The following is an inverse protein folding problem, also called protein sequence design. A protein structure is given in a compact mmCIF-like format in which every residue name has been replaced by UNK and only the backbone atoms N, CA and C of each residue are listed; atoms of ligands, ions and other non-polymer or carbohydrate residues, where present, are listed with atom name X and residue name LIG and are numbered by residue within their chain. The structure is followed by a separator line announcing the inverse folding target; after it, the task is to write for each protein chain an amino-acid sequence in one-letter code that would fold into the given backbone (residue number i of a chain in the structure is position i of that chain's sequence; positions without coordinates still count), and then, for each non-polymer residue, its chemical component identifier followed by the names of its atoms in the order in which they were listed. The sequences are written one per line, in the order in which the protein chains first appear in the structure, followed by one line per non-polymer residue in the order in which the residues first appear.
data_IF_343504784259
#
_entry.id   IF_343504784259
#
_cell.length_a   1.000
_cell.length_b   1.000
_cell.length_c   1.000
_cell.angle_alpha   90.00
_cell.angle_beta   90.00
_cell.angle_gamma   90.00
#
_symmetry.space_group_name_H-M   'P 1'
#
loop_
_entity.id
_entity.type
_entity.pdbx_description
1 polymer ?
#
# COMPACT_ATOMS: atom_id res chain seq x y z
N UNK A 1 -14.41 21.81 36.77
CA UNK A 1 -13.61 22.34 35.28
C UNK A 1 -13.43 20.24 35.23
N UNK A 2 -14.12 19.23 34.13
CA UNK A 2 -13.49 18.03 33.76
C UNK A 2 -12.77 18.60 32.83
N UNK A 3 -11.30 18.79 33.02
CA UNK A 3 -10.29 18.22 31.79
C UNK A 3 -10.80 17.21 31.01
N UNK A 4 -11.45 17.37 29.78
CA UNK A 4 -11.72 16.31 28.78
C UNK A 4 -10.22 15.76 28.84
N UNK A 5 -9.81 14.74 28.25
CA UNK A 5 -8.07 14.10 28.12
C UNK A 5 -8.58 14.08 26.50
N UNK A 6 -7.38 15.02 26.63
CA UNK A 6 -6.69 15.28 24.99
C UNK A 6 -6.90 14.13 24.28
N UNK A 7 -7.81 13.66 23.49
CA UNK A 7 -7.58 12.73 22.56
C UNK A 7 -6.44 12.93 21.14
N UNK A 8 -5.16 12.81 21.89
CA UNK A 8 -4.03 12.41 21.38
C UNK A 8 -4.69 11.90 19.98
N UNK A 9 -4.31 12.60 18.94
CA UNK A 9 -4.96 12.29 17.23
C UNK A 9 -4.12 11.23 17.42
N UNK A 10 -5.03 10.13 16.81
CA UNK A 10 -4.24 8.84 16.94
C UNK A 10 -3.53 9.48 15.32
N UNK A 11 -1.92 9.10 15.82
CA UNK A 11 -1.24 9.34 14.72
C UNK A 11 -1.40 8.47 13.53
N UNK A 12 -1.47 8.18 12.32
CA UNK A 12 -2.08 6.73 11.68
C UNK A 12 -0.40 6.43 11.78
N UNK A 13 -0.57 5.40 11.73
CA UNK A 13 0.37 4.41 11.86
C UNK A 13 1.00 4.42 10.77
N UNK A 14 2.18 3.75 10.05
CA UNK A 14 2.48 3.58 8.93
C UNK A 14 2.10 1.82 8.17
N UNK A 15 1.39 1.76 9.21
CA UNK A 15 1.06 0.06 9.30
C UNK A 15 -0.38 0.34 8.99
N UNK A 16 -1.07 1.00 9.44
CA UNK A 16 -2.76 1.42 9.03
C UNK A 16 -2.61 1.35 7.43
N UNK A 17 -1.75 2.53 7.22
CA UNK A 17 -1.28 3.22 5.62
C UNK A 17 -1.24 1.40 4.91
N UNK A 18 -0.58 0.50 5.16
CA UNK A 18 -0.04 -0.56 4.85
C UNK A 18 -1.38 -1.50 4.85
N UNK A 19 -2.41 -1.28 5.97
CA UNK A 19 -3.40 -2.46 5.74
C UNK A 19 -4.65 -2.21 4.74
N UNK A 20 -4.79 -0.26 4.65
CA UNK A 20 -5.74 0.18 3.46
C UNK A 20 -5.00 -0.08 2.36
N UNK A 21 -3.93 0.26 1.70
CA UNK A 21 -3.43 0.09 0.52
C UNK A 21 -3.92 -1.66 0.35
N UNK A 22 -3.48 -2.40 1.32
CA UNK A 22 -3.65 -3.98 0.83
C UNK A 22 -5.00 -4.47 0.20
N UNK A 23 -6.08 -3.70 1.64
CA UNK A 23 -7.20 -3.98 1.24
C UNK A 23 -8.00 -3.29 0.15
N UNK A 24 -7.63 -2.08 -0.17
CA UNK A 24 -7.72 -1.60 -1.79
C UNK A 24 -7.46 -1.99 -2.61
N UNK A 25 -6.30 -2.63 -2.96
CA UNK A 25 -5.65 -3.64 -3.73
C UNK A 25 -6.51 -4.70 -4.29
N UNK A 26 -6.40 -5.55 -3.32
CA UNK A 26 -7.31 -6.85 -3.28
C UNK A 26 -8.67 -6.46 -3.63
N UNK A 27 -9.19 -5.45 -3.40
CA UNK A 27 -10.46 -4.94 -4.08
C UNK A 27 -10.73 -4.43 -5.46
N UNK A 28 -9.46 -4.57 -6.06
CA UNK A 28 -9.32 -4.08 -7.68
C UNK A 28 -9.61 -6.07 -8.25
N UNK A 29 -10.60 -5.72 -9.15
CA UNK A 29 -10.61 -7.01 -10.25
C UNK A 29 -9.71 -7.17 -11.46
N UNK A 30 -9.60 -8.15 -11.16
CA UNK A 30 -7.84 -8.52 -11.91
C UNK A 30 -6.57 -8.64 -10.96
N UNK A 31 -6.81 -8.49 -9.81
CA UNK A 31 -5.17 -8.78 -8.91
C UNK A 31 -6.23 -10.21 -7.92
N UNK A 32 -5.43 -10.96 -8.13
CA UNK A 32 -5.29 -12.08 -7.61
C UNK A 32 -4.86 -12.61 -6.34
N UNK A 33 -3.80 -12.25 -6.19
CA UNK A 33 -3.28 -12.39 -4.63
C UNK A 33 -2.36 -10.85 -4.52
N UNK A 34 -1.60 -10.64 -3.36
CA UNK A 34 -0.52 -9.92 -2.91
C UNK A 34 0.75 -10.68 -2.30
N UNK A 35 1.77 -10.24 -2.81
CA UNK A 35 2.97 -10.70 -2.10
C UNK A 35 4.16 -10.20 -1.77
N UNK A 36 4.84 -10.81 -0.65
CA UNK A 36 6.04 -9.88 -0.96
C UNK A 36 7.36 -10.84 -0.56
N UNK A 37 8.59 -10.72 -1.84
CA UNK A 37 9.99 -11.19 -1.36
C UNK A 37 10.09 -10.26 -0.09
N UNK A 38 11.40 -11.10 0.79
CA UNK A 38 11.92 -10.56 1.66
C UNK A 38 13.65 -11.10 1.32
N UNK A 39 13.51 -9.82 0.97
CA UNK A 39 15.27 -9.59 0.27
C UNK A 39 15.98 -9.30 1.36
N UNK A 40 17.25 -9.58 1.91
CA UNK A 40 18.19 -8.90 2.71
C UNK A 40 18.05 -7.15 2.05
N UNK A 41 17.91 -6.80 1.10
CA UNK A 41 17.29 -5.38 1.22
C UNK A 41 17.08 -4.47 2.13
N UNK A 42 15.89 -5.54 2.44
CA UNK A 42 14.80 -5.00 2.95
C UNK A 42 15.08 -4.95 4.60
N UNK A 43 16.19 -5.26 5.03
CA UNK A 43 17.02 -5.39 6.03
C UNK A 43 18.00 -4.39 6.40
N UNK A 44 18.06 -3.74 5.19
CA UNK A 44 19.64 -2.39 5.71
C UNK A 44 18.98 -1.12 5.49
N UNK A 45 17.89 -1.21 6.00
CA UNK A 45 17.23 0.19 5.64
C UNK A 45 17.31 0.91 7.33
N UNK A 46 17.77 2.14 7.15
CA UNK A 46 18.09 3.61 8.01
C UNK A 46 16.70 3.75 8.25
N UNK A 47 15.71 3.51 7.36
CA UNK A 47 14.40 4.34 7.72
C UNK A 47 13.09 3.77 8.32
N UNK A 48 12.27 3.89 8.91
CA UNK A 48 11.22 3.11 9.73
C UNK A 48 10.33 3.05 8.77
N UNK A 49 10.38 1.88 7.60
CA UNK A 49 9.25 1.62 6.49
C UNK A 49 8.09 0.59 7.33
N UNK A 50 7.11 0.77 7.09
CA UNK A 50 6.04 -0.48 7.82
C UNK A 50 5.71 -1.50 6.06
N UNK A 51 6.05 -2.86 6.69
CA UNK A 51 6.14 -3.62 5.79
C UNK A 51 4.97 -4.75 6.08
N UNK A 52 3.93 -4.78 5.62
CA UNK A 52 2.79 -5.91 5.20
C UNK A 52 2.43 -6.70 4.40
N UNK A 53 2.51 -8.20 3.89
CA UNK A 53 1.62 -8.59 2.74
C UNK A 53 1.51 -7.74 1.12
N UNK A 54 2.74 -7.79 1.18
CA UNK A 54 3.25 -7.24 -0.37
C UNK A 54 2.70 -5.88 -0.56
N UNK A 55 2.86 -5.19 0.67
CA UNK A 55 2.79 -3.66 0.51
C UNK A 55 4.42 -3.07 1.44
N UNK A 56 4.65 -2.44 0.75
CA UNK A 56 5.61 -1.42 1.38
C UNK A 56 5.22 0.39 1.72
N UNK A 57 5.27 0.68 2.58
CA UNK A 57 5.25 2.39 3.02
C UNK A 57 6.23 3.11 3.32
N UNK A 58 6.26 4.42 2.76
CA UNK A 58 8.06 5.05 2.67
C UNK A 58 7.16 6.78 2.83
N UNK A 59 7.56 7.09 4.16
CA UNK A 59 7.31 9.00 4.26
C UNK A 59 8.35 9.39 3.72
N UNK A 60 7.81 10.96 2.98
CA UNK A 60 8.63 11.32 2.18
C UNK A 60 8.17 12.75 2.55
N UNK A 61 8.80 13.79 2.57
CA UNK A 61 8.26 15.57 2.41
C UNK A 61 7.41 15.94 1.43
N UNK A 62 7.11 15.47 0.41
CA UNK A 62 6.21 14.92 -0.93
C UNK A 62 5.09 14.41 -0.84
N UNK A 63 5.07 13.52 0.25
CA UNK A 63 3.80 12.53 0.77
C UNK A 63 4.17 10.88 0.70
N UNK A 64 3.71 10.11 1.07
CA UNK A 64 3.82 8.65 1.29
C UNK A 64 3.90 8.41 -0.39
N UNK A 65 5.06 7.34 -0.67
CA UNK A 65 4.99 6.35 -1.57
C UNK A 65 4.36 4.85 -0.91
N UNK A 66 4.44 4.06 -1.99
CA UNK A 66 3.08 2.89 -1.62
C UNK A 66 4.19 1.65 -2.88
N UNK A 67 4.31 1.26 -2.31
CA UNK A 67 4.71 -0.09 -3.53
C UNK A 67 3.93 -1.92 -3.06
N UNK A 68 3.80 -1.79 -4.19
CA UNK A 68 2.81 -3.07 -4.23
C UNK A 68 2.40 -3.98 -4.88
N UNK A 69 2.89 -5.32 -4.40
CA UNK A 69 3.45 -6.12 -5.29
C UNK A 69 2.11 -7.24 -5.27
N UNK A 70 1.79 -7.28 -6.97
CA UNK A 70 0.79 -8.62 -6.88
C UNK A 70 0.57 -9.44 -7.87
N UNK A 71 -0.30 -10.37 -7.93
CA UNK A 71 -0.13 -11.64 -8.74
C UNK A 71 -1.45 -11.28 -9.15
N UNK A 72 -1.27 -10.73 -10.61
CA UNK A 72 -2.90 -10.58 -11.47
C UNK A 72 -3.13 -11.78 -11.93
N UNK A 73 -4.38 -11.81 -12.83
CA UNK A 73 -5.29 -12.91 -13.07
C UNK A 73 -4.81 -13.25 -14.44
N UNK A 74 -4.47 -14.18 -15.10
CA UNK A 74 -4.39 -14.50 -16.28
C UNK A 74 -5.30 -14.30 -17.93
N UNK A 75 -4.58 -13.21 -18.62
CA UNK A 75 -5.90 -12.97 -19.41
C UNK A 75 -6.10 -11.19 -18.85
N UNK A 76 -6.22 -10.77 -17.81
CA UNK A 76 -6.48 -9.44 -17.71
C UNK A 76 -5.29 -8.35 -18.39
N UNK A 77 -6.10 -6.99 -18.78
CA UNK A 77 -5.14 -6.14 -19.48
C UNK A 77 -4.64 -5.50 -18.00
N UNK A 78 -3.07 -5.64 -17.50
CA UNK A 78 -1.95 -5.78 -17.16
C UNK A 78 -2.09 -4.26 -16.61
N UNK A 79 -1.72 -3.30 -17.62
CA UNK A 79 -1.93 -2.06 -18.02
C UNK A 79 -3.25 -0.77 -17.05
N UNK A 80 -4.23 -1.41 -17.54
CA UNK A 80 -5.53 -0.60 -16.93
C UNK A 80 -5.38 -1.82 -15.39
N UNK A 81 -5.66 -3.10 -15.33
CA UNK A 81 -6.01 -3.73 -13.85
C UNK A 81 -4.98 -2.81 -12.73
N UNK A 82 -3.31 -2.17 -13.48
CA UNK A 82 -2.29 -1.31 -12.07
C UNK A 82 -2.97 0.15 -12.50
N UNK A 83 -3.57 0.65 -13.38
CA UNK A 83 -3.67 2.20 -13.21
C UNK A 83 -4.97 2.31 -12.64
N UNK A 84 -6.03 1.16 -12.66
CA UNK A 84 -7.27 0.88 -11.67
C UNK A 84 -6.80 0.74 -9.83
N UNK A 85 -5.79 -0.18 -9.73
CA UNK A 85 -5.52 -0.27 -8.49
C UNK A 85 -4.12 1.04 -7.53
N UNK A 86 -4.04 1.74 -8.51
CA UNK A 86 -2.90 2.93 -8.21
C UNK A 86 -4.17 3.58 -7.91
N UNK A 87 -5.34 4.39 -8.50
CA UNK A 87 -6.41 4.85 -8.50
C UNK A 87 -7.11 4.78 -7.06
N UNK A 88 -7.18 3.70 -6.76
CA UNK A 88 -8.03 2.90 -5.98
C UNK A 88 -7.07 3.06 -4.26
N UNK A 89 -6.25 2.45 -4.64
CA UNK A 89 -5.08 2.90 -3.26
C UNK A 89 -4.65 4.50 -2.91
N UNK A 90 -4.50 5.04 -3.64
CA UNK A 90 -4.19 6.48 -3.26
C UNK A 90 -5.53 6.70 -2.82
N UNK A 91 -6.67 7.04 -3.03
CA UNK A 91 -7.86 7.39 -2.91
C UNK A 91 -8.03 7.00 -1.52
N UNK A 92 -8.02 5.85 -1.12
CA UNK A 92 -8.65 5.15 -0.24
C UNK A 92 -7.85 5.34 1.17
N UNK A 93 -6.30 5.89 1.00
CA UNK A 93 -5.34 6.05 1.75
C UNK A 93 -5.77 7.36 2.23
N UNK A 94 -5.88 8.57 1.03
CA UNK A 94 -6.13 9.95 1.33
C UNK A 94 -7.19 9.88 2.30
N UNK A 95 -8.30 9.26 1.78
CA UNK A 95 -9.66 9.39 2.09
C UNK A 95 -9.66 8.75 4.06
N UNK A 96 -8.88 7.41 4.04
CA UNK A 96 -9.29 7.01 5.18
C UNK A 96 -8.03 7.34 6.42
N UNK A 97 -6.58 7.15 6.15
CA UNK A 97 -5.57 8.11 6.77
C UNK A 97 -5.82 9.69 6.79
N UNK A 98 -6.20 10.24 6.30
CA UNK A 98 -6.06 12.09 6.05
C UNK A 98 -4.35 11.98 5.05
N UNK A 99 -4.03 11.30 4.73
CA UNK A 99 -2.24 11.09 4.25
C UNK A 99 -2.22 11.41 2.78
N UNK A 100 -1.37 12.32 2.51
CA UNK A 100 -1.39 12.77 0.71
C UNK A 100 -0.13 11.34 0.25
N UNK A 101 -0.83 11.08 -0.90
CA UNK A 101 0.05 10.06 -1.79
C UNK A 101 0.90 10.57 -2.67
N UNK A 102 1.77 10.47 -2.84
CA UNK A 102 2.56 11.14 -3.77
C UNK A 102 2.92 9.88 -4.40
N UNK A 103 2.73 8.63 -4.63
CA UNK A 103 3.50 7.78 -5.76
C UNK A 103 2.64 6.59 -5.39
N UNK A 104 1.81 5.58 -6.10
CA UNK A 104 2.03 4.22 -6.10
C UNK A 104 2.00 3.58 -7.08
N UNK A 105 3.14 2.52 -6.90
CA UNK A 105 4.21 1.74 -8.02
C UNK A 105 3.45 -0.04 -7.33
N UNK A 106 3.00 -0.36 -8.86
CA UNK A 106 2.45 -1.53 -8.55
C UNK A 106 3.52 -2.44 -9.73
N UNK A 107 3.70 -3.89 -8.75
CA UNK A 107 4.60 -4.38 -9.21
C UNK A 107 4.18 -5.61 -9.16
N UNK A 108 4.03 -6.19 -11.28
CA UNK A 108 3.15 -7.04 -11.26
C UNK A 108 4.23 -8.59 -11.55
N UNK A 109 3.66 -9.59 -10.57
CA UNK A 109 4.41 -10.95 -11.52
C UNK A 109 3.03 -11.74 -11.64
N UNK A 110 3.35 -12.42 -12.63
CA UNK A 110 2.96 -13.60 -13.47
C UNK A 110 2.77 -14.98 -12.02
N UNK A 111 1.53 -15.36 -12.65
CA UNK A 111 1.10 -16.80 -11.66
C UNK A 111 1.71 -17.51 -11.71
N UNK A 112 2.84 -18.21 -12.08
CA UNK A 112 3.70 -19.29 -12.57
C UNK A 112 2.74 -19.77 -12.85
N UNK A 113 1.62 -20.05 -13.27
CA UNK A 113 1.12 -20.94 -14.05
C UNK A 113 1.58 -21.17 -15.31
N UNK A 114 2.15 -21.68 -16.51
CA UNK A 114 2.69 -22.35 -17.75
C UNK A 114 4.22 -21.23 -17.64
#
# INVERSE_FOLDING_TARGET
MNEIPNVQSKEVSNEMICSIANLAALGVDGIEKMFMRISDELIDALNPSAVSKGVKVVEYEEGYTIDIHVIMRSGVDIVKVAKMAQIKVKESVEIMAGKQVSQVNIHVKGSGKY
#
